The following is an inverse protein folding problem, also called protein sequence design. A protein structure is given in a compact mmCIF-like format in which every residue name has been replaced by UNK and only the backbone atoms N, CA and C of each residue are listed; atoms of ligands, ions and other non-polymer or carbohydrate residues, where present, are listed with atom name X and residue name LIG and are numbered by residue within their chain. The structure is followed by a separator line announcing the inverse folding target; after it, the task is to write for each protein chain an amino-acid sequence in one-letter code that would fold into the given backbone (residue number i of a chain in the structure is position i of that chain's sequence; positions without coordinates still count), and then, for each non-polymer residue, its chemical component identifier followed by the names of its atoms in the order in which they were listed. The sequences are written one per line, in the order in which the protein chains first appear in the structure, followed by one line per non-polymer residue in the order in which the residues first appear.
data_IF_503311621032
#
_entry.id   IF_503311621032
#
_cell.length_a   1.000
_cell.length_b   1.000
_cell.length_c   1.000
_cell.angle_alpha   90.00
_cell.angle_beta   90.00
_cell.angle_gamma   90.00
#
_symmetry.space_group_name_H-M   'P 1'
#
loop_
_entity.id
_entity.type
_entity.pdbx_description
1 polymer ?
#
# COMPACT_ATOMS: atom_id res chain seq x y z
N UNK A 1 -4.79 4.48 4.92
CA UNK A 1 -5.60 4.73 3.55
C UNK A 1 -5.18 3.93 2.00
N UNK A 2 -3.89 4.73 1.44
CA UNK A 2 -3.65 4.14 0.27
C UNK A 2 -3.11 2.46 0.39
N UNK A 3 -2.66 2.11 1.44
CA UNK A 3 -2.80 0.43 1.60
C UNK A 3 -3.57 -0.36 1.06
N UNK A 4 -4.81 0.13 1.95
CA UNK A 4 -5.84 -0.63 2.30
C UNK A 4 -7.20 -0.53 1.03
N UNK A 5 -7.00 0.64 0.67
CA UNK A 5 -7.58 1.13 -0.68
C UNK A 5 -6.99 -0.10 -1.80
N UNK A 6 -5.58 -0.35 -1.99
CA UNK A 6 -5.30 -1.04 -2.93
C UNK A 6 -5.05 -2.61 -2.80
N UNK A 7 -5.38 -3.01 -1.27
CA UNK A 7 -5.27 -4.72 -0.96
C UNK A 7 -7.23 -4.69 -1.74
N UNK A 8 -7.79 -3.79 -1.32
CA UNK A 8 -9.29 -3.66 -1.59
C UNK A 8 -9.82 -3.53 -2.90
N UNK A 9 -9.59 -2.68 -3.34
CA UNK A 9 -9.53 -2.00 -4.91
C UNK A 9 -9.42 -2.39 -5.99
N UNK A 10 -7.82 -2.87 -5.72
CA UNK A 10 -7.10 -3.85 -6.79
C UNK A 10 -7.77 -4.90 -7.22
N UNK A 11 -8.21 -6.12 -6.53
CA UNK A 11 -8.62 -7.23 -7.35
C UNK A 11 -9.63 -6.95 -7.90
N UNK A 12 -10.69 -5.91 -7.79
CA UNK A 12 -11.99 -5.57 -8.48
C UNK A 12 -11.58 -4.58 -9.77
N UNK A 13 -10.82 -4.11 -9.51
CA UNK A 13 -10.41 -3.26 -10.71
C UNK A 13 -9.32 -4.34 -11.27
N UNK A 14 -8.74 -5.27 -11.17
CA UNK A 14 -8.03 -6.80 -12.04
C UNK A 14 -9.24 -7.36 -12.29
N UNK A 15 -9.98 -7.86 -11.82
CA UNK A 15 -11.85 -8.09 -12.51
C UNK A 15 -12.50 -7.70 -13.29
N UNK A 16 -12.40 -6.57 -13.63
CA UNK A 16 -13.26 -5.86 -14.56
C UNK A 16 -12.26 -5.83 -15.80
N UNK A 17 -14.01 -6.15 -16.41
CA UNK A 17 -13.63 -6.15 -17.95
C UNK A 17 -12.25 -4.75 -19.06
N UNK A 18 -11.71 -5.66 -19.69
CA UNK A 18 -10.59 -4.72 -20.63
C UNK A 18 -11.27 -3.59 -20.86
N UNK A 19 -12.92 -3.78 -21.84
CA UNK A 19 -13.19 -2.73 -22.62
C UNK A 19 -14.39 -2.13 -21.94
N UNK A 20 -14.44 -2.20 -20.31
CA UNK A 20 -15.14 -1.13 -19.56
C UNK A 20 -14.18 0.49 -19.72
N UNK A 21 -15.10 1.20 -19.44
CA UNK A 21 -14.35 2.55 -19.05
C UNK A 21 -13.51 2.89 -17.90
N UNK A 22 -13.24 1.85 -16.97
CA UNK A 22 -12.56 1.43 -15.88
C UNK A 22 -11.15 0.74 -16.19
N UNK A 23 -11.09 0.47 -17.02
CA UNK A 23 -9.84 -0.52 -18.48
C UNK A 23 -9.05 -1.42 -17.12
N UNK A 24 -10.03 -2.56 -16.82
CA UNK A 24 -9.30 -3.91 -15.82
C UNK A 24 -8.61 -4.25 -16.71
N UNK A 25 -8.36 -5.73 -16.22
CA UNK A 25 -7.46 -6.55 -16.99
C UNK A 25 -8.22 -7.75 -17.17
N UNK A 26 -9.23 -8.00 -16.94
CA UNK A 26 -10.60 -9.05 -17.06
C UNK A 26 -9.80 -10.13 -16.72
N UNK A 27 -9.17 -10.39 -15.01
CA UNK A 27 -8.55 -11.32 -14.78
C UNK A 27 -9.57 -12.53 -14.20
N UNK A 28 -9.35 -13.79 -14.30
CA UNK A 28 -10.50 -14.22 -14.20
C UNK A 28 -10.19 -14.60 -12.02
N UNK A 29 -11.42 -15.17 -11.69
CA UNK A 29 -11.14 -15.10 -9.89
C UNK A 29 -10.10 -16.22 -9.56
N UNK A 30 -9.91 -17.15 -10.45
CA UNK A 30 -8.47 -18.14 -9.73
C UNK A 30 -7.64 -17.70 -10.07
N UNK A 31 -7.19 -16.60 -11.05
CA UNK A 31 -5.47 -16.22 -11.03
C UNK A 31 -5.94 -14.90 -9.99
N UNK A 32 -6.89 -14.31 -9.53
CA UNK A 32 -6.71 -13.19 -8.57
C UNK A 32 -6.33 -13.71 -7.31
N UNK A 33 -7.20 -14.99 -6.80
CA UNK A 33 -7.18 -15.41 -5.73
C UNK A 33 -5.25 -16.31 -5.99
N UNK A 34 -4.65 -16.50 -6.53
CA UNK A 34 -3.83 -17.24 -6.89
C UNK A 34 -2.53 -15.82 -6.23
N UNK A 35 -2.65 -14.88 -7.46
CA UNK A 35 -1.83 -13.55 -6.97
C UNK A 35 -1.77 -13.21 -5.37
N UNK A 36 -2.97 -13.44 -4.74
CA UNK A 36 -3.10 -12.88 -3.39
C UNK A 36 -2.59 -13.88 -2.56
N UNK A 37 -2.57 -15.20 -2.65
CA UNK A 37 -2.26 -15.87 -1.94
C UNK A 37 -0.80 -16.23 -2.20
N UNK A 38 0.09 -15.98 -3.25
CA UNK A 38 1.08 -16.04 -3.55
C UNK A 38 2.02 -14.53 -2.93
N UNK A 39 0.99 -13.85 -3.26
CA UNK A 39 1.58 -11.97 -2.13
C UNK A 39 1.85 -12.51 -1.00
N UNK A 40 0.80 -13.50 -0.42
CA UNK A 40 0.42 -13.28 1.21
C UNK A 40 1.74 -14.30 1.80
N UNK A 41 1.75 -15.81 0.97
CA UNK A 41 3.40 -16.15 1.14
C UNK A 41 4.46 -15.60 1.41
N UNK A 42 4.45 -14.61 0.44
CA UNK A 42 5.97 -13.82 -0.37
C UNK A 42 5.62 -12.68 0.94
N UNK A 43 4.89 -12.21 1.40
CA UNK A 43 4.70 -11.18 2.23
C UNK A 43 5.37 -11.63 4.11
N UNK A 44 5.14 -12.87 4.37
CA UNK A 44 5.23 -13.46 5.43
C UNK A 44 6.71 -13.83 5.11
N UNK A 45 7.59 -14.60 4.31
CA UNK A 45 8.80 -14.92 3.85
C UNK A 45 9.87 -13.32 4.05
N UNK A 46 9.19 -12.05 3.57
CA UNK A 46 9.71 -11.18 4.02
C UNK A 46 9.89 -10.53 4.94
N UNK A 47 9.10 -10.65 5.61
CA UNK A 47 8.66 -10.16 7.23
C UNK A 47 9.77 -10.79 8.14
N UNK A 48 10.21 -12.14 7.77
CA UNK A 48 10.57 -12.65 8.42
C UNK A 48 12.05 -12.52 8.22
N UNK A 49 12.32 -12.66 6.69
CA UNK A 49 14.06 -12.74 6.54
C UNK A 49 14.26 -11.44 5.87
N UNK A 50 13.67 -10.18 5.92
CA UNK A 50 14.04 -9.02 5.25
C UNK A 50 14.04 -8.08 6.05
N UNK A 51 12.70 -7.56 6.74
CA UNK A 51 12.49 -6.70 7.81
C UNK A 51 13.13 -6.65 8.71
N UNK A 52 14.01 -7.29 9.36
CA UNK A 52 14.68 -7.24 10.37
C UNK A 52 16.18 -6.46 10.35
N UNK A 53 16.53 -7.12 8.89
CA UNK A 53 17.88 -6.58 8.27
C UNK A 53 18.20 -5.58 7.81
N UNK A 54 16.79 -5.04 7.65
CA UNK A 54 16.43 -3.70 6.83
C UNK A 54 16.10 -2.85 7.87
N UNK A 55 15.85 -2.76 8.85
CA UNK A 55 15.52 -2.49 10.07
C UNK A 55 17.28 -1.70 10.60
N UNK A 56 17.92 -2.82 11.15
CA UNK A 56 18.90 -3.23 11.53
C UNK A 56 20.05 -2.23 11.15
N UNK A 57 19.98 -1.82 9.36
CA UNK A 57 20.87 -1.23 8.48
C UNK A 57 20.44 0.10 8.28
N UNK A 58 19.75 0.44 7.90
CA UNK A 58 18.98 2.07 8.11
C UNK A 58 18.69 2.60 9.12
N UNK A 59 18.02 1.65 9.98
CA UNK A 59 17.36 2.37 11.20
C UNK A 59 16.10 2.87 11.30
N UNK A 60 15.22 2.65 12.43
CA UNK A 60 13.69 2.38 12.35
C UNK A 60 13.21 3.67 11.16
N UNK A 61 13.27 4.93 11.63
CA UNK A 61 13.22 5.75 11.33
C UNK A 61 12.72 5.73 9.75
N UNK A 62 14.10 6.02 9.22
CA UNK A 62 14.53 5.93 7.61
C UNK A 62 13.91 4.78 6.97
N UNK A 63 14.02 3.37 7.87
CA UNK A 63 12.92 2.08 7.19
C UNK A 63 11.53 2.54 7.00
N UNK A 64 11.16 3.04 8.13
CA UNK A 64 9.58 3.79 8.25
C UNK A 64 9.20 4.65 6.83
N UNK A 65 9.96 5.85 6.67
CA UNK A 65 9.89 7.17 6.17
C UNK A 65 10.16 6.09 4.24
N UNK A 66 11.33 5.18 4.34
CA UNK A 66 11.15 4.80 2.61
C UNK A 66 9.95 3.66 2.70
N UNK A 67 9.27 3.70 3.60
CA UNK A 67 8.18 2.46 3.54
C UNK A 67 7.01 3.11 3.21
N UNK A 68 6.76 4.36 3.98
CA UNK A 68 5.65 5.53 3.42
C UNK A 68 5.68 5.53 1.91
N UNK A 69 7.21 5.77 1.72
CA UNK A 69 7.08 6.14 0.17
C UNK A 69 6.62 4.85 -0.81
N UNK A 70 7.52 4.05 -0.66
CA UNK A 70 7.08 3.02 -1.49
C UNK A 70 5.70 2.00 -1.64
N UNK A 71 5.04 2.42 -0.30
CA UNK A 71 3.79 2.24 -0.70
C UNK A 71 2.80 3.12 -0.86
N UNK A 72 3.25 4.68 -1.45
CA UNK A 72 2.97 5.71 -2.06
C UNK A 72 3.10 5.02 -3.92
N UNK A 73 4.21 5.25 -4.16
CA UNK A 73 4.59 4.46 -5.51
C UNK A 73 4.28 3.49 -5.78
N UNK A 74 3.85 2.65 -4.94
CA UNK A 74 3.17 0.97 -5.49
C UNK A 74 1.44 1.60 -6.01
N UNK A 75 0.72 2.76 -5.43
CA UNK A 75 -0.39 3.68 -5.91
C UNK A 75 -0.46 3.81 -7.35
N UNK A 76 0.88 4.20 -7.81
CA UNK A 76 1.05 4.66 -8.94
C UNK A 76 1.21 3.85 -10.20
N UNK A 77 1.60 2.83 -9.63
CA UNK A 77 1.61 1.43 -10.73
C UNK A 77 0.85 1.31 -11.39
N UNK A 78 -0.68 1.73 -10.90
CA UNK A 78 -1.86 1.25 -11.77
C UNK A 78 -1.99 2.16 -12.70
N UNK A 79 -2.15 3.41 -12.53
CA UNK A 79 -2.33 4.62 -13.30
C UNK A 79 -1.33 4.44 -14.28
N UNK A 80 0.05 4.41 -13.94
CA UNK A 80 0.85 3.25 -14.98
C UNK A 80 0.76 2.78 -16.37
N UNK A 81 0.20 1.45 -15.61
CA UNK A 81 -0.75 0.82 -16.89
C UNK A 81 -1.20 1.29 -17.84
N UNK A 82 -2.00 2.21 -17.65
CA UNK A 82 -2.97 2.92 -18.77
C UNK A 82 -1.62 4.11 -19.64
N UNK A 83 -0.42 4.07 -19.02
CA UNK A 83 0.71 4.75 -20.08
C UNK A 83 1.58 3.86 -21.26
N UNK A 84 0.75 2.54 -20.77
CA UNK A 84 1.76 1.27 -21.35
C UNK A 84 0.88 1.02 -22.90
N UNK A 85 2.13 1.01 -24.51
CA UNK A 85 1.33 0.94 -25.61
C UNK A 85 0.24 0.22 -25.52
N UNK A 86 -0.73 0.38 -26.45
CA UNK A 86 -1.95 -0.02 -26.76
C UNK A 86 -1.56 -1.83 -27.57
N UNK A 87 -0.39 -1.90 -28.09
CA UNK A 87 0.19 -3.17 -28.43
C UNK A 87 0.66 -3.69 -27.11
N UNK A 88 0.83 -3.46 -26.03
CA UNK A 88 1.44 -4.00 -24.97
C UNK A 88 0.96 -5.35 -24.69
N UNK A 89 1.75 -6.01 -24.58
CA UNK A 89 1.49 -8.08 -24.01
C UNK A 89 1.25 -7.84 -22.47
N UNK A 90 -0.34 -8.28 -22.62
CA UNK A 90 -0.98 -8.21 -21.43
C UNK A 90 -0.37 -8.66 -20.54
N UNK A 91 1.02 -9.71 -20.61
CA UNK A 91 1.47 -9.81 -19.43
C UNK A 91 2.57 -8.79 -18.70
N UNK A 92 2.50 -7.37 -19.18
CA UNK A 92 3.21 -6.26 -18.88
C UNK A 92 2.66 -5.95 -17.99
N UNK A 93 1.05 -5.38 -18.46
CA UNK A 93 0.09 -5.03 -17.13
C UNK A 93 -0.20 -5.90 -16.13
N UNK A 94 -0.04 -6.98 -16.41
CA UNK A 94 -0.34 -8.20 -15.19
C UNK A 94 0.95 -8.31 -14.09
N UNK A 95 2.53 -8.16 -14.82
CA UNK A 95 3.27 -8.15 -14.08
C UNK A 95 3.24 -6.51 -13.18
N UNK A 96 3.36 -5.63 -13.69
CA UNK A 96 3.26 -3.94 -13.17
C UNK A 96 2.13 -4.25 -11.91
N UNK A 97 0.93 -4.74 -11.97
CA UNK A 97 -0.04 -5.05 -11.16
C UNK A 97 0.10 -6.21 -10.14
N UNK A 98 1.24 -7.07 -10.38
CA UNK A 98 2.00 -7.70 -9.42
C UNK A 98 2.84 -7.16 -8.35
N UNK A 99 3.77 -6.27 -9.19
CA UNK A 99 4.20 -5.69 -8.81
C UNK A 99 3.96 -4.65 -7.60
N UNK A 100 3.38 -3.70 -7.95
CA UNK A 100 2.32 -3.20 -7.11
C UNK A 100 1.58 -4.13 -5.82
N UNK A 101 1.46 -5.02 -6.16
CA UNK A 101 0.81 -5.32 -4.88
C UNK A 101 1.91 -6.14 -3.58
N UNK A 102 2.71 -6.80 -4.50
CA UNK A 102 4.39 -7.10 -3.42
C UNK A 102 5.03 -5.71 -3.08
N UNK A 103 4.96 -4.88 -3.36
CA UNK A 103 5.38 -3.21 -3.22
C UNK A 103 4.57 -2.74 -1.95
N UNK A 104 3.09 -2.62 -2.00
CA UNK A 104 2.23 -2.36 -1.05
C UNK A 104 2.36 -3.33 -0.15
N UNK A 105 2.64 -4.54 0.13
CA UNK A 105 2.18 -5.36 0.94
C UNK A 105 3.85 -5.68 2.17
N UNK A 106 5.11 -5.51 1.33
CA UNK A 106 5.86 -5.20 1.55
C UNK A 106 6.17 -4.22 2.94
N UNK A 107 6.16 -3.09 1.74
CA UNK A 107 5.63 -1.32 2.27
C UNK A 107 4.79 -1.44 3.49
N UNK A 108 4.10 -1.93 3.58
CA UNK A 108 3.17 -2.85 5.19
C UNK A 108 3.83 -2.98 5.86
N UNK A 109 4.63 -4.12 5.67
CA UNK A 109 5.30 -5.05 7.37
C UNK A 109 6.54 -4.16 7.29
N UNK A 110 7.43 -3.36 6.75
CA UNK A 110 7.97 -2.51 7.23
C UNK A 110 7.49 -1.37 8.27
N UNK A 111 6.19 -0.60 7.69
CA UNK A 111 5.57 0.10 8.25
C UNK A 111 5.24 -0.11 9.42
N UNK A 112 4.66 -1.22 9.70
CA UNK A 112 4.07 -1.48 10.80
C UNK A 112 5.15 -2.21 11.98
N UNK A 113 6.24 -2.68 11.19
CA UNK A 113 7.18 -3.00 12.42
C UNK A 113 7.87 -1.99 12.73
N UNK A 114 8.02 -0.97 12.25
CA UNK A 114 9.13 0.46 12.56
C UNK A 114 8.01 0.79 13.31
N UNK A 115 6.63 1.06 12.93
CA UNK A 115 5.93 2.50 14.09
C UNK A 115 5.64 1.37 15.30
N UNK A 116 5.66 0.20 15.66
CA UNK A 116 5.57 -0.38 16.75
C UNK A 116 7.17 0.16 17.36
N UNK A 117 7.99 -0.39 16.65
CA UNK A 117 9.63 0.16 17.47
C UNK A 117 9.52 1.29 18.04
N UNK A 118 8.88 2.39 16.85
CA UNK A 118 8.96 4.06 17.28
C UNK A 118 8.20 4.19 18.67
N UNK A 119 6.85 3.63 18.24
CA UNK A 119 5.75 3.88 19.72
C UNK A 119 6.33 3.47 21.06
N UNK A 120 7.42 2.13 20.72
CA UNK A 120 7.27 1.52 22.03
C UNK A 120 8.66 2.46 22.31
N UNK A 121 9.71 2.70 22.07
CA UNK A 121 10.51 3.97 22.21
C UNK A 121 10.34 5.46 22.64
N UNK A 122 9.27 6.23 22.46
CA UNK A 122 8.43 7.45 22.56
C UNK A 122 7.72 7.42 23.90
N UNK A 123 6.81 5.94 24.57
CA UNK A 123 6.31 6.13 25.30
C UNK A 123 6.34 6.10 26.74
N UNK A 124 6.13 7.47 27.82
CA UNK A 124 6.47 7.53 28.86
C UNK A 124 5.85 6.68 29.82
N UNK A 125 5.05 5.63 29.20
CA UNK A 125 4.47 4.57 30.21
C UNK A 125 4.69 3.14 29.97
N UNK A 126 3.68 2.54 29.91
CA UNK A 126 3.63 1.03 29.83
C UNK A 126 3.57 0.65 28.22
N UNK A 127 4.61 -0.39 27.70
CA UNK A 127 4.11 -0.15 26.19
C UNK A 127 3.45 -1.05 25.86
N UNK A 128 2.74 -1.68 26.44
CA UNK A 128 1.19 -2.00 26.38
C UNK A 128 0.53 -0.70 25.81
N UNK A 129 0.33 0.42 26.75
CA UNK A 129 -0.63 0.93 26.06
C UNK A 129 -0.31 1.77 24.90
N UNK A 130 0.71 2.10 24.12
CA UNK A 130 1.27 2.26 23.23
C UNK A 130 1.02 1.87 21.97
N UNK A 131 1.09 0.24 22.16
CA UNK A 131 0.76 -1.09 21.64
C UNK A 131 -0.48 -1.18 21.19
N UNK A 132 -1.79 -0.83 22.43
CA UNK A 132 -2.83 -0.79 22.33
C UNK A 132 -3.24 0.40 21.42
N UNK A 133 -3.11 1.67 21.63
CA UNK A 133 -3.28 2.79 20.68
C UNK A 133 -3.00 2.42 19.08
N UNK A 134 -2.26 1.87 19.08
CA UNK A 134 -1.51 1.77 17.51
C UNK A 134 -2.33 1.05 17.03
N UNK A 135 -2.82 -0.69 17.53
CA UNK A 135 -3.38 -1.18 17.17
C UNK A 135 -5.08 -1.18 16.91
N UNK A 136 -5.71 -0.29 18.00
CA UNK A 136 -6.92 0.42 17.85
C UNK A 136 -6.71 1.40 16.19
N UNK A 137 -6.03 2.60 16.32
CA UNK A 137 -5.76 3.24 15.25
C UNK A 137 -5.64 2.58 13.89
N UNK A 138 -5.05 1.14 13.74
CA UNK A 138 -4.92 0.42 12.91
C UNK A 138 -6.51 -0.32 12.65
N UNK A 139 -6.68 -0.92 13.48
CA UNK A 139 -8.47 -1.74 13.29
C UNK A 139 -9.44 -0.19 12.63
N UNK A 140 -9.03 1.35 13.18
CA UNK A 140 -10.03 2.22 13.02
C UNK A 140 -9.67 2.34 11.14
N UNK A 141 -8.43 1.78 10.86
CA UNK A 141 -7.99 1.74 9.33
C UNK A 141 -8.57 1.14 8.63
N UNK A 142 -8.68 -0.21 9.38
CA UNK A 142 -9.13 -1.32 8.13
C UNK A 142 -10.79 -1.06 8.30
N UNK A 143 -11.24 -0.31 9.26
CA UNK A 143 -12.96 -0.23 8.81
C UNK A 143 -12.80 0.71 8.33
N UNK A 144 -12.78 1.40 8.53
CA UNK A 144 -12.85 2.67 7.47
C UNK A 144 -12.37 2.54 6.44
N UNK A 145 -11.21 2.15 5.92
CA UNK A 145 -10.46 2.15 4.84
C UNK A 145 -10.86 1.58 3.42
N UNK A 146 -11.87 0.43 3.22
CA UNK A 146 -12.11 -0.04 2.74
C UNK A 146 -13.76 0.65 2.16
N UNK A 147 -14.42 1.49 2.98
CA UNK A 147 -15.53 1.80 2.80
C UNK A 147 -15.49 3.50 2.05
N UNK A 148 -14.39 4.35 2.48
CA UNK A 148 -13.28 5.23 1.62
C UNK A 148 -13.21 4.86 0.64
N UNK A 149 -12.10 4.19 0.20
CA UNK A 149 -11.61 4.09 -1.20
C UNK A 149 -12.94 3.24 -2.04
N UNK A 150 -13.36 2.25 -1.20
CA UNK A 150 -14.43 1.72 -2.29
C UNK A 150 -15.76 2.76 -2.94
N UNK A 151 -16.08 3.75 -1.88
CA UNK A 151 -16.41 4.96 -2.12
C UNK A 151 -15.91 5.91 -3.56
N UNK A 152 -14.53 6.10 -3.20
CA UNK A 152 -13.82 7.18 -3.97
C UNK A 152 -14.17 6.30 -5.33
N UNK A 153 -13.51 5.60 -5.64
CA UNK A 153 -13.89 4.12 -6.75
C UNK A 153 -14.74 4.59 -7.25
N UNK A 154 -16.02 4.26 -6.65
CA UNK A 154 -17.04 3.65 -7.53
C UNK A 154 -17.48 5.74 -8.01
N UNK A 155 -17.47 6.69 -7.28
CA UNK A 155 -17.61 7.81 -7.83
C UNK A 155 -16.73 8.66 -9.24
N UNK A 156 -15.21 7.57 -8.85
CA UNK A 156 -14.52 8.41 -10.00
C UNK A 156 -14.74 7.40 -11.61
N UNK A 157 -15.35 6.19 -11.02
CA UNK A 157 -15.78 5.52 -12.41
C UNK A 157 -17.37 5.97 -12.74
N UNK A 158 -18.30 6.91 -12.19
CA UNK A 158 -19.38 7.18 -12.22
C UNK A 158 -19.50 8.66 -12.87
N UNK A 159 -17.98 9.52 -12.67
CA UNK A 159 -18.02 10.77 -12.90
C UNK A 159 -17.18 11.15 -14.00
N UNK A 160 -16.07 10.10 -14.15
CA UNK A 160 -15.16 10.45 -14.87
C UNK A 160 -14.51 9.03 -15.84
N UNK A 161 -15.41 8.34 -15.82
CA UNK A 161 -15.57 7.21 -16.78
C UNK A 161 -14.31 6.77 -16.45
N UNK A 162 -13.14 6.61 -15.33
CA UNK A 162 -11.80 6.15 -15.15
C UNK A 162 -11.27 5.75 -13.87
N UNK A 163 -11.03 4.91 -13.69
CA UNK A 163 -10.21 4.41 -12.37
C UNK A 163 -8.62 5.21 -11.76
N UNK A 164 -8.19 5.98 -13.71
CA UNK A 164 -6.99 6.82 -13.07
C UNK A 164 -7.04 7.65 -11.98
N UNK A 165 -7.93 8.44 -11.88
CA UNK A 165 -7.83 9.86 -11.11
C UNK A 165 -7.54 9.12 -9.74
N UNK A 166 -8.59 7.97 -9.34
CA UNK A 166 -8.62 7.57 -8.01
C UNK A 166 -7.61 6.92 -7.71
N UNK A 167 -6.68 6.11 -8.59
CA UNK A 167 -5.53 5.75 -7.61
C UNK A 167 -4.00 6.85 -7.66
N UNK A 168 -4.26 7.93 -8.82
CA UNK A 168 -3.59 8.94 -8.60
C UNK A 168 -3.59 9.43 -7.42
N UNK A 169 -4.94 9.79 -6.98
CA UNK A 169 -5.37 10.62 -5.70
C UNK A 169 -4.97 10.13 -4.00
N UNK A 170 -5.00 8.65 -4.83
CA UNK A 170 -4.44 7.15 -3.72
C UNK A 170 -2.79 7.71 -3.42
N UNK A 171 -2.13 8.23 -4.55
CA UNK A 171 -0.72 7.76 -4.35
C UNK A 171 -0.24 9.22 -3.96
N UNK A 172 -1.02 10.01 -4.03
CA UNK A 172 -0.84 11.37 -3.63
C UNK A 172 -0.87 11.39 -2.25
N UNK A 173 -1.96 11.03 -1.94
CA UNK A 173 -2.59 10.79 -0.44
C UNK A 173 -1.76 10.10 0.36
N UNK A 174 -1.21 9.18 -0.29
CA UNK A 174 -0.07 8.22 0.90
C UNK A 174 1.46 8.82 0.78
N UNK A 175 1.48 9.60 -0.58
CA UNK A 175 2.82 10.42 -0.15
C UNK A 175 2.68 10.96 1.13
N UNK A 176 1.69 12.22 1.28
CA UNK A 176 1.85 13.26 2.44
C UNK A 176 2.36 12.73 3.94
N UNK A 177 1.83 11.46 4.27
CA UNK A 177 2.55 10.79 5.58
C UNK A 177 3.72 10.73 5.32
N UNK A 178 4.36 10.29 4.39
CA UNK A 178 5.89 10.07 4.20
C UNK A 178 6.54 11.81 4.48
N UNK A 179 6.17 12.63 3.60
CA UNK A 179 6.38 14.10 3.73
C UNK A 179 6.32 14.55 5.55
N UNK A 180 5.21 14.29 5.76
CA UNK A 180 5.27 14.84 7.03
C UNK A 180 5.99 14.22 7.85
N UNK A 181 6.00 12.80 7.99
CA UNK A 181 6.98 12.45 8.71
C UNK A 181 8.30 13.08 8.97
N UNK A 182 9.08 12.99 7.07
CA UNK A 182 10.59 13.51 7.07
C UNK A 182 10.79 14.86 7.42
N UNK A 183 9.64 15.74 7.66
CA UNK A 183 9.58 17.16 8.20
C UNK A 183 9.89 17.39 9.56
N UNK A 184 8.99 16.02 9.98
CA UNK A 184 8.60 16.29 11.84
C UNK A 184 9.02 15.50 12.48
N UNK A 185 10.05 14.76 12.19
CA UNK A 185 11.10 13.56 13.03
C UNK A 185 11.95 14.33 12.86
N UNK A 186 12.76 14.69 14.35
CA UNK A 186 13.87 15.34 14.19
C UNK A 186 14.97 13.98 13.88
N UNK A 187 16.54 14.60 13.85
CA UNK A 187 17.04 13.24 13.56
C UNK A 187 17.39 12.22 14.76
N UNK A 188 16.77 10.82 14.59
CA UNK A 188 17.22 9.40 15.20
C UNK A 188 18.98 9.73 15.48
N UNK A 189 19.32 8.87 16.32
CA UNK A 189 18.31 8.58 18.11
C UNK A 189 17.85 9.80 18.36
N UNK A 190 17.23 9.66 18.71
CA UNK A 190 16.88 10.83 20.00
C UNK A 190 17.81 11.10 21.10
N UNK A 191 18.29 11.88 21.25
CA UNK A 191 19.17 12.28 22.30
C UNK A 191 18.80 13.54 23.23
#
# INVERSE_FOLDING_TARGET
MANVGLTDVLPVWLSSPTDSAGGGLGLSSSTIGGLQSSTGFGNIALALFFTFRIINTLGPVRTFTISMYANAVAAFCVPAIGLLPVDAPQAASTILACFSYVAVAAARNMMFATAIMLSKESAPGGPGVAIGINQSACSLGAALGPMLCGLGYTQSLLILRTSTPFFTALGVVGLLPGVITQLNTPRWPWH
#
